data_IF_651804654593
#
_entry.id   IF_651804654593
#
_cell.length_a   1.000
_cell.length_b   1.000
_cell.length_c   1.000
_cell.angle_alpha   90.00
_cell.angle_beta   90.00
_cell.angle_gamma   90.00
#
_symmetry.space_group_name_H-M   'P 1'
#
loop_
_entity.id
_entity.type
_entity.pdbx_description
1 polymer ?
#
# COMPACT_ATOMS: atom_id res chain seq x y z
N UNK A 1 -4.25 -6.38 28.05
CA UNK A 1 -3.77 -6.78 27.33
C UNK A 1 -3.89 -6.90 25.70
N UNK A 2 -3.74 -5.12 25.00
CA UNK A 2 -3.36 -5.58 23.47
C UNK A 2 -2.88 -6.65 23.17
N UNK A 3 -3.66 -7.58 21.79
CA UNK A 3 -2.46 -8.57 21.24
C UNK A 3 -2.93 -7.84 20.14
N UNK A 4 -1.01 -7.31 20.05
CA UNK A 4 -0.44 -6.62 19.04
C UNK A 4 -0.67 -7.55 17.95
N UNK A 5 -2.16 -7.71 17.38
CA UNK A 5 -2.43 -8.24 15.65
C UNK A 5 -1.56 -6.72 15.11
N UNK A 6 -0.53 -6.75 14.58
CA UNK A 6 0.55 -5.85 13.60
C UNK A 6 0.02 -6.09 11.91
N UNK A 7 -1.22 -5.04 12.12
CA UNK A 7 -1.85 -4.98 11.23
C UNK A 7 -0.68 -4.06 10.56
N UNK A 8 -0.60 -4.28 9.01
CA UNK A 8 0.23 -3.98 8.25
C UNK A 8 -0.67 -2.60 7.22
N UNK A 9 -0.02 -1.26 7.43
CA UNK A 9 -0.47 0.15 7.50
C UNK A 9 0.05 0.42 6.26
N UNK A 10 -0.90 0.66 5.52
CA UNK A 10 -0.69 1.24 4.09
C UNK A 10 -1.78 2.44 3.77
N UNK A 11 -0.81 3.62 3.80
CA UNK A 11 -1.04 4.98 3.49
C UNK A 11 -0.70 5.44 2.40
N UNK A 12 -2.32 5.57 1.06
CA UNK A 12 -1.88 5.98 0.30
C UNK A 12 -2.30 7.68 0.47
N UNK A 13 -1.44 8.20 -0.82
CA UNK A 13 -1.86 9.90 -0.93
C UNK A 13 -2.94 10.01 -1.59
N UNK A 14 -3.66 10.30 -0.95
CA UNK A 14 -5.55 11.17 -1.82
C UNK A 14 -5.26 12.53 -2.18
N UNK A 15 -4.04 13.10 -2.34
CA UNK A 15 -3.64 14.50 -2.94
C UNK A 15 -3.99 14.50 -4.37
N UNK A 16 -5.00 15.24 -4.92
CA UNK A 16 -5.19 15.50 -6.55
C UNK A 16 -4.54 15.22 -7.40
N UNK A 17 -2.82 15.53 -7.03
CA UNK A 17 -1.73 15.67 -7.96
C UNK A 17 -1.24 13.80 -7.66
N UNK A 18 -1.20 13.09 -6.79
CA UNK A 18 -0.81 11.87 -6.52
C UNK A 18 -2.34 10.63 -7.42
N UNK A 19 -3.49 11.34 -7.15
CA UNK A 19 -4.86 10.79 -7.09
C UNK A 19 -4.63 10.63 -9.07
N UNK A 20 -4.57 11.54 -9.53
CA UNK A 20 -4.53 11.77 -11.01
C UNK A 20 -3.37 10.70 -11.84
N UNK A 21 -2.43 11.02 -10.71
CA UNK A 21 -1.10 10.29 -11.14
C UNK A 21 -1.41 8.84 -11.74
N UNK A 22 -2.33 8.21 -10.71
CA UNK A 22 -2.35 6.44 -11.01
C UNK A 22 -2.79 5.90 -9.55
N UNK A 23 -2.76 7.23 -8.26
CA UNK A 23 -3.60 6.76 -7.11
C UNK A 23 -4.94 6.08 -6.99
N UNK A 24 -5.55 6.74 -8.09
CA UNK A 24 -7.08 6.15 -8.23
C UNK A 24 -6.77 4.65 -8.47
N UNK A 25 -5.98 3.87 -9.47
CA UNK A 25 -5.83 2.69 -10.02
C UNK A 25 -5.59 1.88 -8.78
N UNK A 26 -4.30 2.79 -8.18
CA UNK A 26 -3.94 1.81 -6.88
C UNK A 26 -4.45 1.37 -6.02
N UNK A 27 -5.24 2.61 -5.75
CA UNK A 27 -6.45 2.78 -4.52
C UNK A 27 -7.27 1.31 -4.87
N UNK A 28 -7.92 1.24 -6.40
CA UNK A 28 -8.90 0.58 -6.73
C UNK A 28 -8.07 -1.12 -6.28
N UNK A 29 -6.86 -1.68 -6.76
CA UNK A 29 -6.82 -2.63 -6.93
C UNK A 29 -5.93 -3.18 -5.80
N UNK A 30 -5.68 -2.13 -4.37
CA UNK A 30 -5.73 -2.56 -3.21
C UNK A 30 -6.76 -3.09 -2.18
N UNK A 31 -7.76 -2.03 -2.66
CA UNK A 31 -9.00 -2.52 -2.08
C UNK A 31 -9.74 -3.87 -2.96
N UNK A 32 -9.62 -4.09 -3.94
CA UNK A 32 -9.85 -5.27 -4.49
C UNK A 32 -8.99 -6.35 -4.34
N UNK A 33 -7.83 -6.32 -3.95
CA UNK A 33 -7.04 -7.27 -3.39
C UNK A 33 -7.56 -7.60 -1.89
N UNK A 34 -7.27 -6.68 -0.73
CA UNK A 34 -8.15 -6.83 0.09
C UNK A 34 -9.05 -7.56 1.04
N UNK A 35 -10.02 -7.33 -0.60
CA UNK A 35 -11.61 -8.18 -0.26
C UNK A 35 -11.15 -9.57 -0.58
N UNK A 36 -10.30 -9.71 -2.04
CA UNK A 36 -10.36 -11.04 -2.41
C UNK A 36 -9.38 -11.80 -1.85
N UNK A 37 -8.70 -11.32 -0.93
CA UNK A 37 -7.86 -12.28 -0.17
C UNK A 37 -8.38 -12.10 1.55
N UNK A 38 -9.59 -11.29 1.49
CA UNK A 38 -10.01 -11.18 2.81
C UNK A 38 -8.76 -10.81 4.44
N UNK A 39 -7.71 -9.75 3.65
CA UNK A 39 -6.82 -9.16 4.57
C UNK A 39 -7.20 -7.79 4.95
N UNK A 40 -8.41 -7.84 4.95
CA UNK A 40 -8.99 -6.52 5.88
C UNK A 40 -8.86 -6.89 7.20
N UNK A 41 -7.85 -8.20 7.92
CA UNK A 41 -7.71 -8.36 9.29
C UNK A 41 -6.04 -8.06 9.36
N UNK A 42 -5.64 -8.10 8.35
CA UNK A 42 -3.70 -8.19 7.94
C UNK A 42 -3.43 -6.83 7.86
N UNK A 43 -4.42 -6.12 6.59
CA UNK A 43 -4.01 -5.26 6.09
C UNK A 43 -4.42 -3.75 6.57
N UNK A 44 -4.34 -2.53 6.96
CA UNK A 44 -5.38 -1.66 7.65
C UNK A 44 -4.73 -0.53 6.49
N UNK A 45 -5.83 -0.35 5.21
CA UNK A 45 -5.51 1.05 4.11
C UNK A 45 -6.38 2.14 4.64
N UNK A 46 -4.97 3.36 4.86
CA UNK A 46 -5.68 4.36 5.32
C UNK A 46 -4.71 5.55 4.11
N UNK A 47 -6.15 6.55 4.18
CA UNK A 47 -5.60 7.73 3.03
C UNK A 47 -4.85 8.93 3.90
N UNK A 48 -3.50 9.04 3.66
CA UNK A 48 -2.86 10.18 3.85
C UNK A 48 -2.96 12.00 3.21
N UNK A 49 -2.88 13.03 3.10
CA UNK A 49 -2.56 13.91 2.04
C UNK A 49 -1.13 14.13 1.63
N UNK A 50 -0.51 15.25 0.71
CA UNK A 50 0.68 15.40 0.32
C UNK A 50 1.42 15.88 1.50
N UNK A 51 2.76 14.89 1.61
CA UNK A 51 3.85 15.03 2.40
C UNK A 51 4.62 15.61 1.75
N UNK A 52 4.37 16.44 0.79
CA UNK A 52 5.34 17.27 0.36
C UNK A 52 5.96 16.87 -0.81
N UNK A 53 5.89 15.73 -1.27
CA UNK A 53 6.37 14.90 -1.85
C UNK A 53 5.79 14.31 -3.75
N UNK A 54 4.97 15.61 -3.87
CA UNK A 54 4.11 15.18 -4.84
C UNK A 54 4.68 15.29 -5.92
N UNK A 55 5.73 15.70 -6.22
CA UNK A 55 6.57 15.81 -7.84
C UNK A 55 7.51 14.29 -8.19
N UNK A 56 7.04 12.78 -6.67
CA UNK A 56 7.52 12.12 -7.09
C UNK A 56 6.36 10.85 -7.29
N UNK A 57 5.39 11.38 -7.08
CA UNK A 57 4.18 10.71 -6.99
C UNK A 57 3.75 9.96 -8.53
N UNK A 58 3.05 8.59 -8.01
CA UNK A 58 2.50 8.36 -6.98
C UNK A 58 2.94 8.45 -5.52
N UNK A 59 3.05 8.41 -4.60
CA UNK A 59 3.28 7.61 -3.27
C UNK A 59 2.23 7.57 -2.24
N UNK A 60 2.93 5.93 -1.69
CA UNK A 60 2.40 4.82 -1.09
C UNK A 60 3.47 4.85 0.00
N UNK A 61 2.48 4.65 1.62
CA UNK A 61 3.40 5.04 2.31
C UNK A 61 3.35 3.21 3.23
N UNK A 62 3.93 2.42 3.20
CA UNK A 62 3.50 1.18 3.98
C UNK A 62 4.86 0.58 4.86
N UNK A 63 4.22 0.46 5.84
CA UNK A 63 4.85 0.21 7.28
C UNK A 63 5.95 1.67 8.03
N UNK A 64 5.40 2.79 7.62
CA UNK A 64 6.47 4.04 7.84
C UNK A 64 7.33 4.48 7.03
N UNK A 65 7.38 3.37 5.52
CA UNK A 65 8.32 3.65 4.19
C UNK A 65 7.45 4.54 3.44
N UNK A 66 8.22 5.33 2.45
CA UNK A 66 7.44 6.05 1.72
C UNK A 66 7.89 5.27 0.37
N UNK A 67 7.25 4.96 -0.25
CA UNK A 67 7.30 4.19 -1.71
C UNK A 67 7.13 5.03 -3.01
N UNK A 68 8.17 5.69 -3.75
CA UNK A 68 7.49 6.49 -4.90
C UNK A 68 7.51 5.27 -5.87
N UNK A 69 6.84 6.34 -7.36
CA UNK A 69 6.14 5.92 -8.51
C UNK A 69 5.86 4.45 -8.21
N UNK A 70 5.14 4.30 -7.23
CA UNK A 70 4.39 3.22 -7.05
C UNK A 70 3.44 2.77 -8.58
N UNK A 71 3.60 1.85 -9.36
CA UNK A 71 3.00 1.61 -10.88
C UNK A 71 1.86 0.38 -9.77
N UNK A 72 0.88 0.03 -10.97
CA UNK A 72 0.08 -0.86 -10.64
C UNK A 72 0.12 -2.50 -10.20
N UNK A 73 1.18 -2.81 -11.23
CA UNK A 73 2.15 -3.98 -10.96
C UNK A 73 2.93 -4.05 -9.76
N UNK A 74 4.16 -3.42 -9.65
CA UNK A 74 4.70 -3.01 -8.77
C UNK A 74 3.96 -3.36 -7.26
N UNK A 75 2.14 -2.62 -7.13
CA UNK A 75 2.29 -2.37 -5.94
C UNK A 75 1.47 -3.86 -5.56
N UNK A 76 1.24 -4.66 -6.33
CA UNK A 76 0.43 -6.06 -6.07
C UNK A 76 2.08 -6.99 -5.34
N UNK A 77 3.13 -6.82 -6.25
CA UNK A 77 4.27 -7.05 -5.12
C UNK A 77 4.58 -6.54 -4.13
N UNK A 78 4.22 -5.38 -3.64
CA UNK A 78 4.37 -5.07 -2.86
C UNK A 78 3.68 -5.33 -1.48
N UNK A 79 2.48 -5.15 -1.81
CA UNK A 79 1.51 -5.84 -0.88
C UNK A 79 1.70 -7.38 -0.49
N UNK A 80 2.06 -8.29 -1.80
CA UNK A 80 2.29 -9.37 -1.56
C UNK A 80 4.03 -9.96 -0.85
N UNK A 81 4.45 -9.19 -0.96
CA UNK A 81 6.13 -8.70 -0.59
C UNK A 81 5.62 -8.20 1.54
N UNK A 82 5.05 -7.66 1.42
CA UNK A 82 5.02 -7.00 2.76
C UNK A 82 3.83 -8.22 3.93
N UNK A 83 2.80 -9.53 3.12
CA UNK A 83 1.88 -9.95 3.45
C UNK A 83 2.88 -11.58 3.80
N UNK A 84 4.19 -12.12 2.45
CA UNK A 84 5.45 -12.34 2.82
C UNK A 84 6.52 -12.09 3.41
N UNK A 85 6.98 -11.43 3.81
CA UNK A 85 8.02 -11.05 4.71
C UNK A 85 7.66 -11.98 6.11
N UNK A 86 6.67 -11.97 6.76
CA UNK A 86 6.64 -13.36 7.38
C UNK A 86 7.00 -15.23 6.96
N UNK A 87 7.13 -15.04 5.63
CA UNK A 87 7.65 -16.37 4.98
C UNK A 87 8.61 -15.66 4.12
N UNK A 88 9.64 -16.05 3.84
CA UNK A 88 11.18 -16.19 3.40
C UNK A 88 11.04 -16.33 2.29
N UNK A 89 11.69 -15.34 1.49
CA UNK A 89 12.13 -15.34 0.08
C UNK A 89 11.96 -16.55 -0.82
N UNK A 90 11.37 -16.57 -1.94
CA UNK A 90 11.81 -17.36 -3.15
C UNK A 90 11.69 -16.69 -4.29
N UNK A 91 12.53 -15.80 -4.77
CA UNK A 91 12.50 -15.86 -6.50
C UNK A 91 12.17 -16.87 -7.56
N UNK A 92 11.71 -16.85 -8.17
CA UNK A 92 11.67 -17.27 -9.56
C UNK A 92 10.73 -16.66 -10.98
#
# INVERSE_FOLDING_TARGET
MAIDTEKKKVCICMGSSCFARGNDKNLGIIEECISNYRLQEKVELSGSRCEGRCCKGPNILIDGVIHNQVESGCLLDLLDQMLKKGYSDNNQ
#
